data_IF_410345187578
#
_entry.id   IF_410345187578
#
_cell.length_a   1.000
_cell.length_b   1.000
_cell.length_c   1.000
_cell.angle_alpha   90.00
_cell.angle_beta   90.00
_cell.angle_gamma   90.00
#
_symmetry.space_group_name_H-M   'P 1'
#
loop_
_entity.id
_entity.type
_entity.pdbx_description
1 polymer ?
#
# COMPACT_ATOMS: atom_id res chain seq x y z
N UNK A 1 -1.44 20.33 -23.79
CA UNK A 1 -0.35 20.63 -24.28
C UNK A 1 0.83 19.11 -24.18
N UNK A 2 0.16 18.07 -24.52
CA UNK A 2 1.00 16.70 -24.17
C UNK A 2 1.81 16.65 -23.12
N UNK A 3 2.88 15.71 -22.65
CA UNK A 3 3.61 15.41 -21.60
C UNK A 3 4.70 16.53 -21.11
N UNK A 4 4.47 17.67 -22.09
CA UNK A 4 5.81 18.80 -21.67
C UNK A 4 5.57 19.57 -20.65
N UNK A 5 3.40 19.64 -20.38
CA UNK A 5 3.56 20.91 -19.37
C UNK A 5 2.99 20.07 -17.98
N UNK A 6 3.18 18.58 -18.23
CA UNK A 6 2.73 17.87 -16.83
C UNK A 6 4.06 17.91 -15.72
N UNK A 7 3.39 18.88 -14.59
CA UNK A 7 4.01 19.09 -13.73
C UNK A 7 3.94 18.50 -12.26
N UNK A 8 3.19 17.17 -12.06
CA UNK A 8 3.29 16.06 -11.33
C UNK A 8 3.29 14.69 -11.92
N UNK A 9 3.53 13.53 -11.21
CA UNK A 9 2.80 12.28 -11.27
C UNK A 9 1.52 11.97 -12.53
N UNK A 10 0.33 12.81 -11.61
CA UNK A 10 -1.02 12.63 -12.16
C UNK A 10 -1.07 12.86 -13.99
N UNK A 11 -0.88 14.04 -13.44
CA UNK A 11 -0.89 14.93 -14.93
C UNK A 11 0.33 13.95 -16.02
N UNK A 12 1.19 13.53 -15.44
CA UNK A 12 2.40 12.41 -16.56
C UNK A 12 1.51 11.10 -16.93
N UNK A 13 0.89 10.68 -15.79
CA UNK A 13 -0.33 9.50 -16.41
C UNK A 13 -1.22 9.92 -17.16
N UNK A 14 -2.06 11.25 -16.95
CA UNK A 14 -3.07 11.28 -17.68
C UNK A 14 -2.42 11.67 -19.20
N UNK A 15 -1.28 12.34 -19.43
CA UNK A 15 -1.20 13.01 -20.48
C UNK A 15 -1.11 12.42 -21.79
N UNK A 16 -2.01 13.33 -22.69
CA UNK A 16 -2.45 12.67 -24.18
C UNK A 16 -1.31 12.96 -25.06
N UNK A 17 -1.29 11.95 -26.37
CA UNK A 17 -0.42 11.98 -26.95
C UNK A 17 -0.54 13.43 -27.77
N UNK A 18 0.61 13.95 -28.24
CA UNK A 18 0.46 15.28 -29.00
C UNK A 18 1.51 15.37 -29.91
N UNK A 19 1.53 15.66 -31.01
CA UNK A 19 2.64 15.61 -32.07
C UNK A 19 4.09 16.28 -31.62
N UNK A 20 4.76 16.06 -31.53
CA UNK A 20 6.56 16.57 -31.23
C UNK A 20 6.60 17.02 -29.99
N UNK A 21 5.75 16.36 -28.97
CA UNK A 21 5.71 16.93 -27.48
C UNK A 21 6.36 15.66 -26.79
N UNK A 22 7.45 15.72 -26.75
CA UNK A 22 7.91 14.10 -26.38
C UNK A 22 8.88 13.98 -25.13
N UNK A 23 9.53 15.54 -24.55
CA UNK A 23 9.73 15.65 -23.19
C UNK A 23 8.66 15.90 -21.85
N UNK A 24 9.06 15.94 -20.64
CA UNK A 24 9.19 16.58 -19.99
C UNK A 24 9.54 17.69 -19.95
N UNK A 25 8.79 19.23 -19.79
CA UNK A 25 9.63 20.33 -19.58
C UNK A 25 9.58 21.03 -18.14
N UNK A 26 8.91 20.72 -17.00
CA UNK A 26 8.65 20.95 -16.26
C UNK A 26 9.66 20.18 -14.85
N UNK A 27 10.42 21.37 -14.10
CA UNK A 27 11.73 21.17 -13.66
C UNK A 27 11.31 19.49 -12.20
N UNK A 28 9.86 19.97 -11.93
CA UNK A 28 9.81 19.30 -10.70
C UNK A 28 9.15 17.92 -11.07
N UNK A 29 8.57 17.44 -12.19
CA UNK A 29 8.05 16.36 -12.85
C UNK A 29 9.34 15.94 -13.58
N UNK A 30 10.89 16.18 -13.22
CA UNK A 30 12.04 15.32 -14.21
C UNK A 30 12.35 14.62 -13.32
N UNK A 31 12.09 14.44 -11.64
CA UNK A 31 12.13 13.84 -10.85
C UNK A 31 12.28 12.43 -11.42
N UNK A 32 13.45 11.37 -10.96
CA UNK A 32 12.48 10.16 -10.97
C UNK A 32 11.53 9.31 -10.27
N UNK A 33 11.88 10.29 -9.45
CA UNK A 33 10.48 9.64 -8.40
C UNK A 33 9.02 9.78 -9.22
N UNK A 34 9.13 11.10 -9.33
CA UNK A 34 8.17 11.38 -10.15
C UNK A 34 7.46 10.82 -11.45
N UNK A 35 8.82 10.90 -12.28
CA UNK A 35 7.96 10.09 -13.55
C UNK A 35 8.43 8.58 -13.42
N UNK A 36 8.92 7.54 -12.15
CA UNK A 36 8.63 6.09 -11.99
C UNK A 36 6.83 6.17 -11.30
N UNK A 37 6.77 7.12 -10.18
CA UNK A 37 5.34 7.49 -9.98
C UNK A 37 4.32 7.57 -11.33
N UNK A 38 4.47 8.92 -12.14
CA UNK A 38 3.55 8.60 -13.26
C UNK A 38 3.58 7.34 -14.25
N UNK A 39 4.36 6.41 -14.57
CA UNK A 39 4.73 5.52 -15.27
C UNK A 39 4.13 4.42 -14.18
N UNK A 40 3.86 4.31 -13.12
CA UNK A 40 3.18 3.39 -11.76
C UNK A 40 1.93 3.48 -12.15
N UNK A 41 1.27 4.73 -11.76
CA UNK A 41 -0.15 5.45 -12.15
C UNK A 41 -0.78 5.08 -13.79
N UNK A 42 0.10 5.54 -14.31
CA UNK A 42 -0.12 4.94 -16.21
C UNK A 42 -0.64 3.12 -16.13
N UNK A 43 0.67 3.10 -15.73
CA UNK A 43 0.35 1.20 -15.69
C UNK A 43 -0.82 0.57 -15.01
N UNK A 44 -0.98 1.06 -14.29
CA UNK A 44 -2.45 0.47 -13.22
C UNK A 44 -3.72 0.88 -13.80
N UNK A 45 -3.73 2.67 -14.35
CA UNK A 45 -4.57 3.35 -14.91
C UNK A 45 -5.59 1.88 -15.84
N UNK A 46 -7.18 2.30 -15.91
CA UNK A 46 -8.12 1.19 -16.90
C UNK A 46 -7.33 1.96 -18.57
N UNK A 47 -7.40 1.31 -19.14
CA UNK A 47 -6.62 1.47 -20.92
C UNK A 47 -5.84 2.48 -20.49
N UNK A 48 -4.58 2.45 -19.83
CA UNK A 48 -3.50 2.99 -19.58
C UNK A 48 -2.38 2.03 -20.59
N UNK A 49 -1.45 3.38 -21.34
CA UNK A 49 -0.71 2.54 -22.34
C UNK A 49 0.12 3.69 -22.59
N UNK A 50 1.45 3.10 -23.01
CA UNK A 50 2.35 3.56 -23.50
C UNK A 50 2.34 3.58 -24.98
N UNK A 51 3.47 4.83 -25.28
CA UNK A 51 3.44 4.99 -27.25
C UNK A 51 5.08 4.71 -27.33
N UNK A 52 5.24 3.95 -28.37
CA UNK A 52 6.08 4.36 -28.80
C UNK A 52 6.52 3.98 -30.37
N UNK A 53 7.29 4.72 -31.19
CA UNK A 53 7.37 5.26 -32.45
C UNK A 53 7.27 3.91 -33.14
N UNK A 54 6.35 3.42 -34.69
CA UNK A 54 6.52 2.77 -35.67
C UNK A 54 7.90 2.04 -35.55
N UNK A 55 8.08 0.78 -35.81
CA UNK A 55 9.06 -0.12 -36.22
C UNK A 55 10.11 -0.38 -34.46
N UNK A 56 10.32 0.48 -33.63
CA UNK A 56 10.81 0.25 -32.62
C UNK A 56 10.52 -0.79 -31.30
N UNK A 57 10.25 -1.79 -31.81
CA UNK A 57 9.65 -3.23 -31.19
C UNK A 57 10.22 -3.48 -29.73
N UNK A 58 11.50 -3.03 -30.15
CA UNK A 58 12.84 -3.46 -28.99
C UNK A 58 12.81 -3.02 -27.97
N UNK A 59 11.61 -1.47 -28.43
CA UNK A 59 12.17 -0.83 -26.93
C UNK A 59 10.25 -1.47 -26.28
N UNK A 60 9.81 -2.23 -26.40
CA UNK A 60 8.74 -2.45 -25.78
C UNK A 60 8.72 -3.67 -24.68
N UNK A 61 9.90 -3.93 -24.59
CA UNK A 61 10.41 -4.96 -23.72
C UNK A 61 10.65 -3.98 -22.33
N UNK A 62 11.56 -2.86 -23.05
CA UNK A 62 11.67 -2.03 -21.79
C UNK A 62 10.85 -1.06 -21.48
N UNK A 63 10.30 -1.17 -21.78
CA UNK A 63 8.88 -0.44 -21.22
C UNK A 63 7.94 -0.79 -20.34
N UNK A 64 7.67 -1.91 -21.06
CA UNK A 64 7.00 -3.37 -20.22
C UNK A 64 7.66 -3.32 -18.80
N UNK A 65 9.15 -3.84 -18.96
CA UNK A 65 9.83 -4.14 -17.55
C UNK A 65 10.01 -2.60 -16.80
N UNK A 66 10.17 -1.24 -16.93
CA UNK A 66 10.05 -0.21 -16.35
C UNK A 66 8.37 -0.23 -15.91
N UNK A 67 7.53 -0.52 -16.39
CA UNK A 67 6.49 -0.04 -15.84
C UNK A 67 5.71 -1.20 -14.61
N UNK A 68 6.30 -2.72 -15.34
CA UNK A 68 5.99 -3.69 -14.44
C UNK A 68 6.43 -3.64 -13.08
N UNK A 69 8.38 -3.09 -12.92
CA UNK A 69 9.20 -2.76 -12.07
C UNK A 69 8.68 -1.54 -10.87
N UNK A 70 8.17 -0.48 -11.68
CA UNK A 70 7.47 0.88 -11.00
C UNK A 70 6.38 0.31 -10.25
N UNK A 71 5.40 -0.67 -11.18
CA UNK A 71 4.15 -1.55 -10.00
C UNK A 71 4.63 -1.62 -9.09
N UNK A 72 5.60 -2.75 -9.09
CA UNK A 72 5.79 -3.93 -8.46
C UNK A 72 6.94 -2.91 -7.09
N UNK A 73 7.65 -2.11 -7.09
CA UNK A 73 8.17 -1.29 -6.38
C UNK A 73 7.12 -0.68 -5.35
N UNK A 74 5.84 0.30 -5.85
CA UNK A 74 5.10 0.80 -5.62
C UNK A 74 4.20 0.14 -4.44
N UNK A 75 3.62 -1.27 -4.84
CA UNK A 75 3.02 -1.92 -4.31
C UNK A 75 3.73 -2.68 -3.53
N UNK A 76 5.04 -2.80 -3.42
CA UNK A 76 5.73 -3.66 -2.51
C UNK A 76 5.93 -2.50 -1.40
N UNK A 77 6.22 -1.41 -1.36
CA UNK A 77 5.96 -0.59 -0.21
C UNK A 77 4.91 -0.26 0.44
N UNK A 78 3.86 -0.19 -0.19
CA UNK A 78 1.95 0.02 0.29
C UNK A 78 1.99 -1.04 1.57
N UNK A 79 2.60 -2.76 0.16
CA UNK A 79 2.36 -3.75 1.21
C UNK A 79 3.21 -3.95 2.82
N UNK A 80 4.49 -3.54 2.72
CA UNK A 80 5.27 -3.60 4.04
C UNK A 80 4.59 -2.65 4.92
N UNK A 81 4.72 -1.12 4.56
CA UNK A 81 3.56 -0.09 5.36
C UNK A 81 2.51 -0.46 6.06
N UNK A 82 1.41 -1.48 5.02
CA UNK A 82 0.35 -2.08 5.59
C UNK A 82 0.47 -3.43 6.90
N UNK A 83 1.79 -3.57 6.57
CA UNK A 83 1.91 -5.18 7.76
C UNK A 83 2.73 -4.69 8.33
N UNK A 84 3.91 -3.21 8.84
CA UNK A 84 4.29 -3.05 9.73
C UNK A 84 2.83 -2.39 10.69
N UNK A 85 1.47 -1.16 9.85
CA UNK A 85 0.59 -1.33 10.65
C UNK A 85 0.43 -2.07 11.46
N UNK A 86 0.45 -3.66 10.76
CA UNK A 86 -0.73 -4.29 11.62
C UNK A 86 0.22 -4.90 12.45
N UNK A 87 1.12 -5.29 12.48
CA UNK A 87 2.63 -5.69 13.07
C UNK A 87 2.14 -5.02 14.79
N UNK A 88 2.27 -4.00 14.55
CA UNK A 88 2.63 -2.80 15.75
C UNK A 88 0.92 -2.84 16.08
N UNK A 89 -0.26 -2.88 15.60
CA UNK A 89 -1.21 -2.82 16.38
C UNK A 89 -1.12 -4.46 17.08
N UNK A 90 -0.99 -5.59 16.47
CA UNK A 90 -1.07 -7.01 17.03
C UNK A 90 -0.15 -7.37 18.35
N UNK A 91 1.28 -6.24 18.22
CA UNK A 91 1.98 -5.97 19.58
C UNK A 91 1.42 -5.41 20.47
N UNK A 92 0.65 -4.36 20.50
CA UNK A 92 -0.16 -3.36 21.47
C UNK A 92 -1.07 -4.57 22.22
N UNK A 93 -1.81 -5.25 21.06
CA UNK A 93 -2.77 -6.24 21.85
C UNK A 93 -2.04 -7.32 22.61
N UNK A 94 -1.25 -7.85 22.38
CA UNK A 94 -0.16 -8.86 22.87
C UNK A 94 0.24 -8.35 24.24
N UNK A 95 1.00 -7.27 24.44
CA UNK A 95 1.57 -6.36 25.76
C UNK A 95 0.12 -6.13 26.53
N UNK A 96 -1.25 -5.83 26.01
CA UNK A 96 -2.27 -5.62 26.84
C UNK A 96 -2.25 -6.75 27.46
N UNK A 97 -3.11 -7.63 26.51
CA UNK A 97 -3.37 -9.20 27.27
C UNK A 97 -1.98 -9.59 28.23
N UNK A 98 -1.32 -9.49 28.04
CA UNK A 98 -0.72 -10.29 29.02
C UNK A 98 -0.56 -9.54 30.60
N UNK A 99 -0.90 -7.88 30.52
CA UNK A 99 -1.35 -7.46 31.33
C UNK A 99 -2.69 -8.07 32.27
N UNK A 100 -3.08 -8.63 31.41
CA UNK A 100 -4.69 -8.79 31.97
C UNK A 100 -4.74 -10.01 32.72
N UNK A 101 -4.88 -9.93 34.21
CA UNK A 101 -4.91 -11.19 35.15
C UNK A 101 -6.16 -11.16 35.31
N UNK A 102 -6.65 -13.15 34.71
CA UNK A 102 -7.62 -13.45 34.70
C UNK A 102 -8.06 -13.58 36.26
N UNK A 103 -9.11 -12.89 36.54
CA UNK A 103 -10.01 -13.00 37.78
C UNK A 103 -10.27 -14.45 37.90
N UNK A 104 -9.71 -15.11 38.87
CA UNK A 104 -9.83 -16.81 39.45
C UNK A 104 -11.82 -16.49 39.76
N UNK A 105 -12.25 -16.83 39.40
CA UNK A 105 -13.99 -17.34 39.32
C UNK A 105 -14.51 -18.95 40.05
N UNK A 106 -13.17 -19.15 40.74
CA UNK A 106 -13.63 -20.28 41.48
C UNK A 106 -14.25 -19.85 43.27
N UNK A 107 -13.82 -18.65 43.36
CA UNK A 107 -14.33 -18.12 44.57
C UNK A 107 -16.25 -17.85 45.43
N UNK A 108 -17.12 -18.06 43.89
CA UNK A 108 -18.12 -18.44 44.48
C UNK A 108 -19.31 -19.79 44.32
N UNK A 109 -18.28 -20.69 44.88
CA UNK A 109 -18.69 -21.81 44.59
C UNK A 109 -18.58 -22.19 46.17
N UNK A 110 -17.91 -21.35 47.19
CA UNK A 110 -18.23 -21.78 48.81
C UNK A 110 -18.66 -21.11 49.65
N UNK A 111 -19.82 -21.25 49.83
CA UNK A 111 -20.55 -21.07 51.28
C UNK A 111 -20.59 -21.65 51.74
N UNK A 112 -19.73 -22.23 53.19
CA UNK A 112 -20.12 -22.86 54.77
C UNK A 112 -20.95 -22.30 55.14
N UNK A 113 -22.36 -23.35 55.09
CA UNK A 113 -23.43 -23.28 56.49
C UNK A 113 -23.35 -24.13 57.33
N UNK A 114 -22.28 -24.09 58.09
CA UNK A 114 -22.49 -25.35 59.22
C UNK A 114 -23.43 -24.20 60.42
N UNK A 115 -24.95 -24.94 60.75
CA UNK A 115 -25.01 -24.61 62.17
C UNK A 115 -26.65 -25.73 62.52
N UNK A 116 -26.08 -26.89 62.95
CA UNK A 116 -27.03 -27.46 63.85
C UNK A 116 -28.83 -27.75 63.58
N UNK A 117 -29.29 -29.36 64.14
CA UNK A 117 -30.34 -29.25 65.11
C UNK A 117 -30.31 -30.55 65.23
N UNK A 118 -30.46 -31.22 66.41
CA UNK A 118 -31.16 -32.10 66.83
C UNK A 118 -32.34 -33.23 66.32
N UNK A 119 -32.20 -34.45 66.13
CA UNK A 119 -33.58 -34.90 66.24
C UNK A 119 -33.84 -36.56 66.12
N UNK A 120 -33.74 -37.12 66.98
CA UNK A 120 -34.07 -38.52 67.10
C UNK A 120 -33.85 -39.97 66.05
#
# INVERSE_FOLDING_TARGET
>A
DGIEKATDAAEIAIAPAVNNKKEIKEAEAKKDAVIAAGIALRAMAKGGKFSIKNNENEAVSTVNSAAASAVSKTLGTLMLAIRNTVDNGLKTISETLATVTQEDKTAEATTPAESTASGQ
#
